data_IF_602351859248
#
_entry.id   IF_602351859248
#
_cell.length_a   1.000
_cell.length_b   1.000
_cell.length_c   1.000
_cell.angle_alpha   90.00
_cell.angle_beta   90.00
_cell.angle_gamma   90.00
#
_symmetry.space_group_name_H-M   'P 1'
#
loop_
_entity.id
_entity.type
_entity.pdbx_description
1 polymer ?
#
# COMPACT_ATOMS: atom_id res chain seq x y z
N UNK A 1 -61.48 -4.79 -13.29
CA UNK A 1 -60.90 -4.34 -11.79
C UNK A 1 -60.93 -3.07 -11.56
N UNK A 2 -60.90 -2.14 -12.43
CA UNK A 2 -60.70 -0.72 -11.70
C UNK A 2 -62.17 -0.17 -11.53
N UNK A 3 -63.56 -0.79 -11.83
CA UNK A 3 -65.08 -0.45 -11.10
C UNK A 3 -64.73 -0.76 -9.50
N UNK A 4 -63.53 -1.57 -8.90
CA UNK A 4 -63.90 -1.75 -7.21
C UNK A 4 -63.51 0.06 -6.70
N UNK A 5 -62.20 0.72 -7.71
CA UNK A 5 -61.48 1.98 -6.88
C UNK A 5 -62.67 2.66 -7.24
N UNK A 6 -63.69 2.66 -7.92
CA UNK A 6 -64.30 3.76 -8.53
C UNK A 6 -65.98 3.31 -7.42
N UNK A 7 -65.83 2.61 -6.81
CA UNK A 7 -67.51 2.09 -6.06
C UNK A 7 -66.81 1.85 -4.52
N UNK A 8 -65.73 2.51 -4.06
CA UNK A 8 -65.02 2.12 -2.83
C UNK A 8 -64.15 3.14 -2.91
N UNK A 9 -64.20 5.09 -2.54
CA UNK A 9 -63.36 5.67 -2.80
C UNK A 9 -62.34 6.02 -1.36
N UNK A 10 -62.76 5.17 -0.75
CA UNK A 10 -61.94 5.23 0.69
C UNK A 10 -60.72 4.17 0.64
N UNK A 11 -61.06 3.11 -0.11
CA UNK A 11 -59.88 2.16 -0.63
C UNK A 11 -58.82 2.89 -1.38
N UNK A 12 -59.35 3.20 -2.22
CA UNK A 12 -58.34 3.61 -3.57
C UNK A 12 -57.35 4.84 -2.39
N UNK A 13 -58.07 5.72 -1.91
CA UNK A 13 -57.41 7.23 -0.99
C UNK A 13 -56.52 6.48 -0.40
N UNK A 14 -56.94 5.12 0.36
CA UNK A 14 -55.53 5.02 1.45
C UNK A 14 -54.66 3.67 0.76
N UNK A 15 -54.70 3.15 -0.18
CA UNK A 15 -53.99 3.37 -1.29
C UNK A 15 -52.74 3.85 -1.50
N UNK A 16 -53.72 4.92 -2.02
CA UNK A 16 -52.74 5.88 -2.33
C UNK A 16 -51.65 6.72 -1.58
N UNK A 17 -52.14 6.73 -0.18
CA UNK A 17 -51.23 7.17 0.74
C UNK A 17 -50.41 6.71 1.36
N UNK A 18 -50.57 4.99 1.32
CA UNK A 18 -50.04 3.93 1.65
C UNK A 18 -48.37 4.10 0.66
N UNK A 19 -49.42 3.90 -0.92
CA UNK A 19 -48.28 4.10 -1.63
C UNK A 19 -46.93 5.37 -1.61
N UNK A 20 -47.65 6.53 -1.15
CA UNK A 20 -47.23 7.16 -1.50
C UNK A 20 -46.04 7.45 0.08
N UNK A 21 -46.35 7.03 1.40
CA UNK A 21 -45.63 7.01 2.50
C UNK A 21 -44.15 6.26 1.83
N UNK A 22 -44.84 5.12 1.44
CA UNK A 22 -43.67 4.26 0.94
C UNK A 22 -42.79 4.31 0.14
N UNK A 23 -43.06 5.34 -0.94
CA UNK A 23 -42.39 6.03 -2.02
C UNK A 23 -41.78 6.89 -0.98
N UNK A 24 -42.10 7.38 -0.30
CA UNK A 24 -41.07 9.05 0.57
C UNK A 24 -40.06 7.68 1.27
N UNK A 25 -40.24 7.01 2.30
CA UNK A 25 -39.26 6.23 2.99
C UNK A 25 -38.42 5.97 1.85
N UNK A 26 -38.73 4.97 1.08
CA UNK A 26 -37.91 4.49 0.18
C UNK A 26 -36.37 5.42 -0.77
N UNK A 27 -37.37 6.60 -0.79
CA UNK A 27 -36.11 7.70 -1.70
C UNK A 27 -35.26 7.87 -0.27
N UNK A 28 -35.66 7.94 0.80
CA UNK A 28 -34.66 8.36 2.09
C UNK A 28 -33.62 6.94 2.35
N UNK A 29 -34.03 5.77 2.07
CA UNK A 29 -32.97 4.60 2.21
C UNK A 29 -32.29 4.42 0.79
N UNK A 30 -32.51 5.20 -0.52
CA UNK A 30 -31.66 4.83 -1.95
C UNK A 30 -30.31 4.88 -1.75
N UNK A 31 -29.16 4.32 -1.73
CA UNK A 31 -27.90 4.88 -1.72
C UNK A 31 -27.87 5.66 -3.19
N UNK A 32 -26.99 6.61 -2.56
CA UNK A 32 -26.73 7.55 -3.71
C UNK A 32 -25.20 7.23 -4.00
N UNK A 33 -24.69 7.30 -5.19
CA UNK A 33 -23.13 7.28 -5.89
C UNK A 33 -23.26 7.98 -6.65
N UNK A 34 -22.15 8.41 -6.95
CA UNK A 34 -21.84 9.08 -8.26
C UNK A 34 -21.73 8.26 -9.55
N UNK A 35 -21.60 7.71 -9.86
CA UNK A 35 -21.65 6.51 -11.22
C UNK A 35 -22.52 5.12 -10.55
N UNK A 36 -23.26 4.67 -11.83
CA UNK A 36 -24.10 3.45 -11.36
C UNK A 36 -22.74 2.68 -11.59
N UNK A 37 -22.61 1.11 -10.75
CA UNK A 37 -22.01 0.35 -10.68
C UNK A 37 -22.34 -0.90 -11.87
N UNK A 38 -21.87 0.01 -13.22
CA UNK A 38 -21.88 -0.87 -14.41
C UNK A 38 -20.58 -1.01 -15.32
N UNK A 39 -19.63 -0.73 -14.30
CA UNK A 39 -18.31 -0.97 -14.92
C UNK A 39 -17.95 -2.67 -14.08
N UNK A 40 -17.37 -3.30 -15.36
CA UNK A 40 -16.68 -4.69 -15.24
C UNK A 40 -15.89 -4.79 -13.95
N UNK A 41 -15.58 -5.65 -13.41
CA UNK A 41 -15.22 -5.97 -11.96
C UNK A 41 -13.36 -5.89 -12.49
N UNK A 42 -12.77 -5.36 -12.08
CA UNK A 42 -11.01 -5.20 -12.28
C UNK A 42 -10.35 -5.54 -11.51
N UNK A 43 -8.99 -6.10 -11.56
CA UNK A 43 -8.47 -6.20 -10.03
C UNK A 43 -7.02 -6.24 -10.88
N UNK A 44 -6.11 -5.64 -10.52
CA UNK A 44 -5.22 -5.07 -10.77
C UNK A 44 -3.87 -5.62 -9.56
N UNK A 45 -2.66 -6.35 -10.48
CA UNK A 45 -1.37 -6.77 -9.73
C UNK A 45 -0.41 -6.20 -9.92
N UNK A 46 0.16 -5.65 -9.09
CA UNK A 46 1.26 -4.48 -9.19
C UNK A 46 2.72 -5.62 -8.60
N UNK A 47 3.04 -4.95 -9.03
CA UNK A 47 5.23 -6.15 -9.07
C UNK A 47 6.13 -4.78 -8.94
N UNK A 48 6.99 -5.12 -8.18
CA UNK A 48 8.37 -4.27 -7.83
C UNK A 48 9.75 -4.67 -8.15
N UNK A 49 10.23 -4.37 -9.77
CA UNK A 49 11.26 -5.13 -9.77
C UNK A 49 12.57 -3.58 -9.68
N UNK A 50 13.02 -3.33 -8.59
CA UNK A 50 14.15 -2.89 -8.19
C UNK A 50 15.20 -2.54 -8.93
N UNK A 51 15.78 -1.50 -9.83
CA UNK A 51 16.60 -1.56 -10.74
C UNK A 51 16.33 -2.35 -11.95
N UNK A 52 15.57 -2.55 -12.64
CA UNK A 52 15.22 -3.44 -13.76
C UNK A 52 14.62 -2.43 -14.84
N UNK A 53 14.78 -2.45 -15.71
CA UNK A 53 14.02 -1.49 -16.87
C UNK A 53 13.06 -2.14 -17.01
N UNK A 54 11.72 -1.83 -18.43
CA UNK A 54 10.78 -2.24 -18.80
C UNK A 54 10.80 -3.15 -19.69
N UNK A 55 11.57 -3.27 -20.53
CA UNK A 55 11.96 -4.68 -20.75
C UNK A 55 12.18 -6.24 -20.18
N UNK A 56 13.76 -5.44 -19.14
CA UNK A 56 13.41 -6.50 -18.09
C UNK A 56 12.32 -7.23 -17.24
N UNK A 57 11.60 -6.35 -17.03
CA UNK A 57 10.21 -6.55 -16.04
C UNK A 57 9.36 -7.04 -17.17
N UNK A 58 9.30 -6.93 -18.20
CA UNK A 58 8.05 -7.77 -18.96
C UNK A 58 8.66 -9.39 -19.11
N UNK A 59 9.97 -9.38 -19.29
CA UNK A 59 10.30 -10.53 -19.25
C UNK A 59 10.33 -11.79 -18.09
N UNK A 60 11.20 -10.95 -17.07
CA UNK A 60 11.21 -11.94 -15.85
C UNK A 60 9.95 -11.60 -15.03
N UNK A 61 9.30 -11.09 -15.42
CA UNK A 61 8.01 -10.81 -13.97
C UNK A 61 6.57 -10.74 -14.84
N UNK A 62 6.34 -10.08 -15.94
CA UNK A 62 4.83 -9.94 -16.19
C UNK A 62 4.37 -10.77 -17.02
N UNK A 63 5.69 -11.83 -17.93
CA UNK A 63 4.92 -12.75 -18.84
C UNK A 63 4.99 -13.91 -18.11
N UNK A 64 5.49 -14.22 -17.08
CA UNK A 64 5.27 -15.59 -16.18
C UNK A 64 3.88 -15.26 -15.75
N UNK A 65 3.55 -14.24 -14.68
CA UNK A 65 2.79 -13.92 -14.23
C UNK A 65 0.92 -13.92 -15.13
N UNK A 66 1.27 -13.01 -16.11
CA UNK A 66 0.54 -13.52 -17.29
C UNK A 66 0.05 -15.06 -17.84
N UNK A 67 0.83 -15.51 -17.68
CA UNK A 67 0.88 -16.88 -18.27
C UNK A 67 0.11 -18.27 -17.60
N UNK A 68 0.28 -17.23 -15.91
CA UNK A 68 -0.52 -18.11 -14.86
C UNK A 68 -1.53 -17.87 -14.58
N UNK A 69 -1.93 -16.34 -14.75
CA UNK A 69 -3.34 -15.84 -14.76
C UNK A 69 -4.22 -15.84 -15.59
N UNK A 70 -3.76 -16.32 -16.96
CA UNK A 70 -4.36 -16.33 -18.00
C UNK A 70 -5.54 -17.55 -17.74
N UNK A 71 -6.54 -17.61 -18.04
CA UNK A 71 -7.87 -18.47 -17.58
C UNK A 71 -8.07 -18.39 -16.47
N UNK A 72 -8.13 -17.20 -15.62
CA UNK A 72 -9.08 -16.90 -14.76
C UNK A 72 -10.56 -17.18 -14.58
N UNK A 73 -11.34 -18.38 -14.53
CA UNK A 73 -12.79 -18.18 -14.40
C UNK A 73 -13.13 -16.44 -14.27
N UNK A 74 -13.83 -16.53 -15.68
CA UNK A 74 -15.05 -14.83 -15.44
C UNK A 74 -14.11 -13.91 -15.92
N UNK A 75 -12.81 -13.88 -16.52
CA UNK A 75 -11.63 -12.95 -17.12
C UNK A 75 -12.21 -12.74 -18.40
N UNK A 76 -12.43 -11.47 -18.76
CA UNK A 76 -12.92 -11.01 -20.40
C UNK A 76 -11.41 -10.69 -21.14
N UNK A 77 -10.27 -9.91 -20.24
CA UNK A 77 -8.98 -9.36 -21.01
C UNK A 77 -8.15 -9.25 -20.12
N UNK A 78 -7.14 -9.08 -20.31
CA UNK A 78 -6.06 -8.73 -19.66
C UNK A 78 -5.27 -7.29 -20.40
N UNK A 79 -4.26 -6.27 -19.78
CA UNK A 79 -3.21 -5.58 -20.18
C UNK A 79 -2.48 -5.30 -19.13
N UNK A 80 -1.46 -5.09 -19.05
CA UNK A 80 0.46 -5.24 -18.71
C UNK A 80 0.68 -3.43 -19.21
N UNK A 81 1.46 -3.20 -18.29
CA UNK A 81 2.05 -2.00 -18.07
C UNK A 81 3.65 -2.26 -17.45
N UNK A 82 4.68 -2.18 -18.17
CA UNK A 82 5.71 -2.21 -17.39
C UNK A 82 6.70 -0.49 -17.52
N UNK A 83 6.73 0.06 -16.51
CA UNK A 83 8.07 1.59 -16.40
C UNK A 83 9.46 1.14 -16.54
N UNK A 84 10.30 1.64 -16.80
CA UNK A 84 11.34 2.07 -16.23
C UNK A 84 12.20 2.47 -15.06
N UNK A 85 11.30 2.53 -14.03
CA UNK A 85 11.58 2.20 -12.80
C UNK A 85 11.23 0.61 -11.63
N UNK A 86 10.95 0.12 -12.85
CA UNK A 86 10.42 -1.40 -12.35
C UNK A 86 9.43 -1.52 -11.90
N UNK A 87 7.95 -0.82 -12.08
CA UNK A 87 7.21 -1.20 -11.51
C UNK A 87 6.68 -1.77 -13.03
N UNK A 88 5.41 -2.52 -12.49
CA UNK A 88 4.62 -3.20 -13.71
C UNK A 88 3.20 -3.45 -13.11
N UNK A 89 2.58 -3.20 -13.62
CA UNK A 89 0.98 -3.25 -13.76
C UNK A 89 0.31 -4.08 -14.38
N UNK A 90 -1.01 -4.94 -13.98
CA UNK A 90 -1.18 -5.84 -14.87
C UNK A 90 -2.81 -5.90 -14.53
N UNK A 91 -3.33 -5.54 -15.39
CA UNK A 91 -4.65 -5.05 -15.60
C UNK A 91 -5.72 -6.36 -15.68
N UNK A 92 -6.30 -6.77 -14.94
CA UNK A 92 -7.31 -7.90 -15.55
C UNK A 92 -8.70 -7.53 -15.33
N UNK A 93 -9.44 -7.95 -16.58
CA UNK A 93 -10.75 -6.99 -16.53
C UNK A 93 -11.95 -8.48 -16.53
N UNK A 94 -12.81 -8.38 -15.90
CA UNK A 94 -14.10 -9.39 -15.46
C UNK A 94 -15.14 -9.23 -16.32
N UNK A 95 -16.05 -10.25 -16.78
CA UNK A 95 -17.09 -10.26 -17.57
C UNK A 95 -18.18 -9.35 -16.19
N UNK A 96 -18.80 -8.45 -16.55
CA UNK A 96 -20.23 -7.74 -15.42
C UNK A 96 -20.65 -9.49 -15.31
N UNK A 97 -21.09 -9.02 -13.78
CA UNK A 97 -21.58 -10.07 -13.03
C UNK A 97 -20.57 -10.22 -12.12
N UNK A 98 -19.03 -10.73 -12.36
CA UNK A 98 -18.15 -11.51 -11.94
C UNK A 98 -17.89 -11.19 -10.28
N UNK A 99 -18.07 -11.98 -9.26
CA UNK A 99 -17.84 -11.14 -7.67
C UNK A 99 -16.65 -10.96 -7.67
N UNK A 100 -16.16 -9.57 -7.29
CA UNK A 100 -15.04 -8.73 -7.31
C UNK A 100 -13.60 -9.74 -6.34
N UNK A 101 -14.77 -9.82 -5.12
CA UNK A 101 -13.89 -10.52 -3.94
C UNK A 101 -13.45 -12.31 -4.35
N UNK A 102 -14.39 -13.06 -5.13
CA UNK A 102 -13.61 -14.25 -5.73
C UNK A 102 -12.64 -14.06 -6.94
N UNK A 103 -12.99 -13.07 -7.72
CA UNK A 103 -11.81 -12.66 -8.53
C UNK A 103 -10.48 -12.48 -8.30
N UNK A 104 -10.48 -11.58 -7.35
CA UNK A 104 -8.93 -11.30 -6.30
C UNK A 104 -8.38 -12.17 -6.18
N UNK A 105 -9.19 -13.19 -5.03
CA UNK A 105 -8.64 -14.49 -4.46
C UNK A 105 -8.10 -15.65 -5.84
N UNK A 106 -8.86 -15.66 -6.71
CA UNK A 106 -8.46 -16.50 -7.54
C UNK A 106 -7.40 -15.61 -8.40
N UNK A 107 -7.27 -14.07 -8.99
CA UNK A 107 -5.84 -14.22 -9.13
C UNK A 107 -4.65 -14.04 -8.70
N UNK A 108 -4.89 -13.98 -7.13
CA UNK A 108 -3.68 -14.14 -5.82
C UNK A 108 -3.25 -15.47 -6.16
N UNK A 109 -4.28 -16.60 -5.75
CA UNK A 109 -3.63 -17.70 -6.24
C UNK A 109 -3.23 -18.33 -6.99
N UNK A 110 -3.49 -18.01 -8.48
CA UNK A 110 -2.80 -17.91 -9.55
C UNK A 110 -1.36 -17.08 -9.65
N UNK A 111 -0.86 -16.16 -9.54
CA UNK A 111 -0.23 -14.87 -9.14
C UNK A 111 0.74 -15.87 -8.13
N UNK A 112 0.45 -16.57 -6.66
CA UNK A 112 1.45 -17.05 -6.20
C UNK A 112 1.97 -18.45 -7.04
N UNK A 113 1.32 -19.30 -7.47
CA UNK A 113 2.01 -20.49 -7.99
C UNK A 113 3.19 -20.08 -8.73
N UNK A 114 3.66 -18.90 -9.24
CA UNK A 114 4.63 -18.71 -9.98
C UNK A 114 5.69 -17.82 -9.58
N UNK A 115 5.71 -17.94 -8.26
CA UNK A 115 6.95 -16.70 -7.43
C UNK A 115 7.61 -17.13 -7.35
N UNK A 116 7.58 -18.61 -7.31
CA UNK A 116 9.34 -19.22 -6.95
C UNK A 116 9.92 -18.83 -8.26
N UNK A 117 9.39 -18.47 -9.75
CA UNK A 117 9.77 -18.21 -10.84
C UNK A 117 10.62 -16.70 -11.00
N UNK A 118 10.06 -15.86 -10.16
CA UNK A 118 10.26 -14.81 -9.91
C UNK A 118 11.88 -14.28 -9.24
N UNK A 119 12.16 -12.95 -9.53
CA UNK A 119 13.55 -12.65 -9.59
C UNK A 119 13.27 -12.38 -7.53
N UNK A 120 14.39 -12.29 -6.56
CA UNK A 120 14.35 -12.54 -5.61
C UNK A 120 14.25 -11.47 -5.21
N UNK A 121 14.19 -10.23 -5.60
CA UNK A 121 13.79 -8.75 -5.44
C UNK A 121 12.25 -8.40 -5.60
N UNK A 122 11.80 -9.23 -6.61
CA UNK A 122 10.13 -9.46 -6.79
C UNK A 122 9.52 -9.84 -5.46
N UNK A 123 10.11 -10.92 -5.36
CA UNK A 123 9.74 -11.73 -4.14
C UNK A 123 9.43 -11.21 -2.75
N UNK A 124 10.58 -10.48 -2.59
CA UNK A 124 11.23 -9.40 -1.41
C UNK A 124 10.09 -8.26 -1.59
N UNK A 125 10.05 -7.52 -2.40
CA UNK A 125 8.83 -6.65 -2.52
C UNK A 125 7.53 -7.30 -2.56
N UNK A 126 6.93 -8.45 -3.18
CA UNK A 126 5.87 -8.96 -3.04
C UNK A 126 5.49 -8.54 -4.04
N UNK A 127 4.32 -9.59 -4.50
CA UNK A 127 3.24 -9.48 -5.82
C UNK A 127 1.94 -8.71 -5.01
N UNK A 128 1.39 -7.52 -5.27
CA UNK A 128 -0.17 -6.73 -4.55
C UNK A 128 -1.35 -7.22 -5.30
N UNK A 129 -1.81 -7.61 -5.33
CA UNK A 129 -3.48 -7.83 -5.82
C UNK A 129 -4.61 -6.98 -5.28
N UNK A 130 -5.16 -6.11 -6.11
CA UNK A 130 -5.71 -5.38 -5.54
C UNK A 130 -6.76 -5.34 -6.48
N UNK A 131 -8.56 -5.17 -5.79
CA UNK A 131 -9.35 -5.12 -6.76
C UNK A 131 -9.55 -3.04 -6.88
N UNK A 132 -10.13 -3.16 -7.84
CA UNK A 132 -9.82 -1.66 -8.60
C UNK A 132 -11.00 -1.09 -7.88
N UNK A 133 -11.26 -0.18 -7.03
CA UNK A 133 -12.26 0.77 -6.48
C UNK A 133 -12.24 2.14 -7.67
N UNK A 134 -13.53 1.71 -8.90
CA UNK A 134 -13.55 3.15 -9.54
C UNK A 134 -14.38 4.57 -9.41
N UNK A 135 -15.16 3.94 -8.04
CA UNK A 135 -16.12 4.89 -7.56
C UNK A 135 -14.72 5.96 -6.64
N UNK A 136 -14.37 7.06 -7.24
CA UNK A 136 -13.78 7.82 -6.28
C UNK A 136 -15.09 9.04 -5.54
N UNK A 137 -14.77 9.23 -4.90
CA UNK A 137 -15.45 9.46 -3.13
C UNK A 137 -15.46 11.12 -3.08
N UNK A 138 -13.60 11.49 -2.82
CA UNK A 138 -13.06 12.33 -2.39
C UNK A 138 -11.70 12.40 -1.98
N UNK A 139 -10.87 13.99 -2.58
CA UNK A 139 -9.67 13.75 -2.33
C UNK A 139 -9.41 14.92 -0.48
N UNK A 140 -8.99 13.91 -0.15
CA UNK A 140 -8.32 15.04 1.58
C UNK A 140 -7.34 15.71 1.62
N UNK A 141 -6.98 16.79 1.70
CA UNK A 141 -5.73 17.68 2.13
C UNK A 141 -5.41 17.77 3.48
N UNK A 142 -4.18 17.37 3.82
CA UNK A 142 -3.32 17.58 5.25
C UNK A 142 -2.42 18.38 5.24
N UNK A 143 -2.86 19.55 5.96
CA UNK A 143 -2.25 20.91 5.48
C UNK A 143 -1.49 21.22 6.90
N UNK A 144 -0.50 21.79 7.36
CA UNK A 144 0.07 22.72 8.56
C UNK A 144 0.12 23.99 8.65
N UNK A 145 -0.38 24.42 9.57
CA UNK A 145 0.08 25.99 9.69
C UNK A 145 1.31 26.35 9.77
N UNK A 146 1.95 25.01 10.54
CA UNK A 146 3.44 25.46 10.98
C UNK A 146 4.33 25.33 9.71
N UNK A 147 5.21 26.20 9.06
CA UNK A 147 5.74 26.43 7.81
C UNK A 147 7.11 25.35 7.71
N UNK A 148 7.48 25.20 9.21
CA UNK A 148 8.60 23.94 8.93
C UNK A 148 8.09 22.86 9.40
N UNK A 149 7.25 22.46 9.11
CA UNK A 149 6.64 20.98 8.80
C UNK A 149 6.97 20.40 7.14
N UNK A 150 7.75 19.54 6.47
CA UNK A 150 7.83 19.63 5.04
C UNK A 150 7.00 18.40 5.20
N UNK A 151 6.81 18.02 3.84
CA UNK A 151 5.53 17.56 2.87
C UNK A 151 6.39 15.29 4.04
N UNK A 152 7.37 15.21 4.02
CA UNK A 152 7.73 13.68 4.90
C UNK A 152 6.86 13.52 6.05
N UNK A 153 6.80 14.81 6.92
CA UNK A 153 6.82 15.23 8.05
C UNK A 153 4.98 14.84 8.13
N UNK A 154 4.55 15.69 7.06
CA UNK A 154 2.89 15.78 6.71
C UNK A 154 2.87 13.77 6.43
N UNK A 155 2.87 13.25 5.29
CA UNK A 155 2.74 12.29 5.00
C UNK A 155 2.78 11.06 5.95
N UNK A 156 4.05 11.37 6.25
CA UNK A 156 4.20 10.15 7.80
C UNK A 156 2.87 10.27 9.13
N UNK A 157 2.91 11.67 9.21
CA UNK A 157 1.77 11.90 10.27
C UNK A 157 0.33 11.17 9.91
N UNK A 158 0.23 11.51 8.32
CA UNK A 158 -0.98 11.32 7.68
C UNK A 158 -0.99 9.64 7.99
N UNK A 159 -0.17 9.33 7.62
CA UNK A 159 -0.24 7.58 7.28
C UNK A 159 -0.18 6.70 8.85
N UNK A 160 0.46 7.35 9.61
CA UNK A 160 0.71 6.55 11.15
C UNK A 160 -1.25 7.31 11.90
N UNK A 161 -1.61 8.74 11.69
CA UNK A 161 -2.40 9.10 12.81
C UNK A 161 -4.06 8.75 11.72
N UNK A 162 -3.80 8.86 10.76
CA UNK A 162 -5.24 9.83 10.16
C UNK A 162 -5.66 8.42 8.97
N UNK A 163 -4.34 8.32 8.09
CA UNK A 163 -4.89 6.84 7.13
C UNK A 163 -5.90 5.34 7.88
N UNK A 164 -5.30 5.23 8.67
CA UNK A 164 -5.81 3.74 9.51
C UNK A 164 -7.64 4.03 10.11
N UNK A 165 -7.48 5.54 10.47
CA UNK A 165 -8.88 5.17 10.79
C UNK A 165 -9.43 5.69 9.96
N UNK A 166 -9.49 6.21 8.94
CA UNK A 166 -10.13 6.58 7.68
C UNK A 166 -10.29 5.03 6.93
N UNK A 167 -9.83 4.22 7.06
CA UNK A 167 -9.84 3.06 6.41
C UNK A 167 -10.83 2.63 7.37
N UNK A 168 -11.47 2.50 8.28
CA UNK A 168 -12.59 1.83 9.27
C UNK A 168 -13.48 2.34 8.72
N UNK A 169 -13.44 4.04 8.56
CA UNK A 169 -14.99 4.39 8.26
C UNK A 169 -15.93 3.34 7.46
N UNK A 170 -17.00 2.78 7.76
CA UNK A 170 -17.82 2.49 6.76
C UNK A 170 -18.72 2.75 5.70
N UNK A 171 -17.93 1.90 4.52
CA UNK A 171 -18.52 2.40 3.15
C UNK A 171 -17.40 3.02 2.59
N UNK A 172 -15.86 2.92 3.43
CA UNK A 172 -14.57 3.47 3.04
C UNK A 172 -14.43 2.12 2.17
N UNK A 173 -14.15 2.00 0.83
CA UNK A 173 -13.42 1.28 -0.09
C UNK A 173 -12.03 1.02 -0.14
N UNK A 174 -11.28 2.36 -0.44
CA UNK A 174 -10.06 2.52 -0.45
C UNK A 174 -9.75 3.43 -0.05
N UNK A 175 -8.59 4.01 1.00
CA UNK A 175 -7.97 4.74 1.41
C UNK A 175 -6.79 5.05 1.11
N UNK A 176 -5.77 5.92 0.51
CA UNK A 176 -4.31 5.93 0.48
C UNK A 176 -4.00 7.26 0.31
N UNK A 177 -2.83 7.64 0.43
CA UNK A 177 -2.12 9.31 -0.03
C UNK A 177 -1.39 9.42 -1.10
N UNK A 178 -2.07 10.06 -1.39
CA UNK A 178 -0.51 10.18 -3.25
C UNK A 178 0.94 10.72 -2.59
N UNK A 179 1.70 9.73 -3.40
CA UNK A 179 3.02 9.74 -3.21
C UNK A 179 3.32 8.73 -1.92
N UNK A 180 4.77 7.89 -2.14
CA UNK A 180 5.54 7.47 -1.04
C UNK A 180 6.20 8.47 -0.29
N UNK A 181 5.93 9.18 0.97
CA UNK A 181 6.99 9.96 1.45
C UNK A 181 7.18 9.22 2.86
N UNK A 182 7.41 8.16 2.77
CA UNK A 182 8.01 7.37 3.69
C UNK A 182 9.18 7.48 4.52
N UNK A 183 9.45 8.12 5.11
CA UNK A 183 11.02 8.22 6.00
C UNK A 183 12.15 6.81 5.69
N UNK A 184 13.26 6.94 5.01
CA UNK A 184 13.83 5.95 4.53
C UNK A 184 15.20 6.90 4.92
N UNK A 185 16.20 6.08 5.11
CA UNK A 185 17.69 6.12 5.34
C UNK A 185 18.48 6.30 3.68
N UNK A 186 18.77 7.29 3.23
CA UNK A 186 19.50 6.98 2.13
C UNK A 186 20.79 7.26 2.20
N UNK A 187 21.29 6.45 1.28
CA UNK A 187 22.96 5.90 1.31
C UNK A 187 23.21 6.62 -0.11
N UNK A 188 24.22 7.73 -0.22
CA UNK A 188 24.61 8.13 -1.49
C UNK A 188 26.11 7.95 -1.70
N UNK A 189 25.89 7.02 -2.28
CA UNK A 189 27.62 5.64 -2.85
C UNK A 189 28.43 7.07 -3.60
N UNK A 190 29.86 7.44 -3.42
CA UNK A 190 30.64 7.93 -3.91
C UNK A 190 31.32 6.95 -4.89
N UNK A 191 31.68 6.74 -6.35
CA UNK A 191 31.90 6.06 -7.42
C UNK A 191 33.11 6.13 -7.20
N UNK A 192 34.30 7.61 -7.08
CA UNK A 192 35.32 7.52 -6.65
C UNK A 192 36.45 6.96 -5.76
N UNK A 193 35.04 7.03 -4.65
CA UNK A 193 35.97 6.70 -3.52
C UNK A 193 36.10 4.95 -3.41
N UNK A 194 34.88 4.80 -3.50
CA UNK A 194 34.85 3.21 -3.61
C UNK A 194 35.59 2.64 -4.77
N UNK A 195 35.78 2.86 -5.68
CA UNK A 195 37.28 2.71 -6.61
C UNK A 195 38.34 2.84 -6.08
N UNK A 196 38.91 4.12 -5.00
CA UNK A 196 40.06 4.42 -4.50
C UNK A 196 40.36 3.47 -3.34
N UNK A 197 39.08 2.82 -2.70
CA UNK A 197 39.56 1.77 -1.28
C UNK A 197 39.01 0.64 -1.89
N UNK A 198 38.56 0.13 -3.62
CA UNK A 198 38.34 -1.31 -3.88
C UNK A 198 37.51 -2.04 -2.79
N UNK A 199 36.09 -1.08 -3.07
CA UNK A 199 34.96 -1.65 -2.69
C UNK A 199 34.16 -1.52 -3.48
N UNK A 200 33.06 -3.16 -3.69
CA UNK A 200 31.83 -2.57 -4.46
C UNK A 200 30.29 -2.26 -3.94
N UNK A 201 29.52 -2.32 -4.93
CA UNK A 201 28.44 -1.85 -4.31
C UNK A 201 27.61 -2.95 -3.17
N UNK A 202 28.33 -4.68 -3.92
CA UNK A 202 27.68 -5.60 -3.01
C UNK A 202 28.40 -5.73 -1.71
N UNK A 203 29.23 -5.10 -1.48
CA UNK A 203 30.63 -5.36 0.24
C UNK A 203 29.44 -4.77 0.90
N UNK A 204 29.01 -3.40 0.14
CA UNK A 204 28.56 -2.53 1.06
C UNK A 204 26.94 -2.73 1.25
N UNK A 205 26.22 -3.62 0.75
CA UNK A 205 24.91 -4.25 0.93
C UNK A 205 25.32 -5.37 1.71
N UNK A 206 26.10 -6.17 1.39
CA UNK A 206 26.47 -7.12 2.67
C UNK A 206 26.70 -6.66 4.51
N UNK A 207 27.48 -5.97 4.05
CA UNK A 207 28.19 -5.37 5.09
C UNK A 207 26.64 -4.80 5.97
N UNK A 208 25.88 -3.84 5.56
CA UNK A 208 24.81 -3.64 6.05
C UNK A 208 23.56 -4.44 5.75
N UNK A 209 23.43 -5.74 5.69
CA UNK A 209 22.49 -6.76 5.72
C UNK A 209 23.36 -7.66 7.06
N UNK A 210 23.90 -7.62 7.34
CA UNK A 210 25.15 -8.17 8.90
C UNK A 210 24.99 -7.31 9.90
N UNK A 211 24.91 -6.13 9.79
CA UNK A 211 25.20 -5.16 10.51
C UNK A 211 23.85 -4.38 11.17
N UNK A 212 22.95 -4.27 10.30
CA UNK A 212 21.61 -3.91 10.53
C UNK A 212 20.61 -4.91 10.77
N UNK A 213 20.16 -5.74 11.29
CA UNK A 213 19.84 -7.02 11.50
C UNK A 213 18.94 -6.78 13.20
N UNK A 214 17.60 -7.01 12.68
CA UNK A 214 16.83 -7.67 14.18
C UNK A 214 16.78 -8.94 14.66
N UNK A 215 17.46 -9.28 15.90
CA UNK A 215 17.75 -10.70 16.35
C UNK A 215 17.15 -10.84 17.35
N UNK A 216 16.52 -11.90 17.56
CA UNK A 216 16.03 -12.56 18.96
C UNK A 216 16.91 -13.60 19.09
N UNK A 217 18.42 -13.19 20.27
CA UNK A 217 19.05 -14.55 20.93
C UNK A 217 19.18 -15.08 21.45
N UNK A 218 17.33 -14.84 22.19
CA UNK A 218 16.68 -16.15 23.25
C UNK A 218 17.10 -15.31 24.37
N UNK A 219 16.83 -16.28 25.48
CA UNK A 219 17.05 -16.13 27.07
C UNK A 219 18.23 -16.97 27.77
N UNK A 220 18.71 -16.39 28.50
CA UNK A 220 19.50 -17.47 29.30
C UNK A 220 19.50 -17.43 30.76
N UNK A 221 19.66 -18.75 31.27
CA UNK A 221 18.98 -19.16 32.53
C UNK A 221 17.59 -19.95 32.25
N UNK A 222 17.33 -20.63 31.05
CA UNK A 222 16.00 -21.24 31.36
C UNK A 222 16.67 -22.88 31.98
N UNK A 223 15.50 -23.40 33.14
CA UNK A 223 15.68 -23.95 34.07
C UNK A 223 15.37 -25.50 32.95
N UNK A 224 16.43 -26.29 33.17
CA UNK A 224 16.40 -27.78 32.50
C UNK A 224 15.73 -28.81 33.65
N UNK A 225 15.47 -29.48 33.39
CA UNK A 225 14.42 -30.96 34.40
C UNK A 225 15.37 -31.31 35.68
N UNK A 226 16.85 -30.84 34.97
CA UNK A 226 17.89 -31.65 36.00
C UNK A 226 18.51 -30.33 36.87
N UNK A 227 18.18 -29.12 36.85
CA UNK A 227 19.16 -27.94 37.01
C UNK A 227 18.09 -26.83 37.27
N UNK A 228 17.73 -26.48 38.51
CA UNK A 228 16.63 -25.74 38.84
C UNK A 228 17.72 -23.73 38.63
N UNK A 229 17.11 -22.86 38.10
CA UNK A 229 17.82 -21.93 37.93
C UNK A 229 16.86 -20.71 38.75
N UNK A 230 17.48 -19.74 39.34
CA UNK A 230 16.86 -19.16 40.19
C UNK A 230 15.74 -17.52 39.59
N UNK A 231 16.96 -17.57 37.98
CA UNK A 231 16.55 -15.94 37.55
C UNK A 231 16.96 -16.87 35.60
N UNK A 232 16.17 -15.95 34.86
CA UNK A 232 15.79 -15.64 33.71
C UNK A 232 16.48 -15.00 32.90
N UNK A 233 17.26 -14.46 32.40
CA UNK A 233 17.50 -13.22 31.56
C UNK A 233 17.14 -13.32 30.20
N UNK A 234 16.35 -12.53 29.73
CA UNK A 234 16.15 -12.05 28.29
C UNK A 234 17.44 -11.35 27.78
N UNK A 235 17.96 -11.62 27.00
CA UNK A 235 18.88 -10.94 25.92
C UNK A 235 18.59 -10.43 25.49
N UNK A 236 18.13 -8.84 25.06
CA UNK A 236 17.91 -7.94 24.22
C UNK A 236 18.84 -7.48 23.19
N UNK A 237 18.72 -7.37 21.79
CA UNK A 237 20.06 -7.08 20.92
C UNK A 237 19.09 -5.93 20.34
N UNK A 238 20.13 -4.90 19.86
CA UNK A 238 19.72 -3.50 19.56
C UNK A 238 20.85 -3.63 18.15
N UNK A 239 20.26 -4.18 17.00
CA UNK A 239 21.41 -4.08 15.84
C UNK A 239 20.70 -3.87 15.03
N UNK A 240 19.53 -2.72 14.53
CA UNK A 240 18.41 -2.14 13.74
C UNK A 240 19.29 -0.97 13.99
N UNK A 241 19.79 -0.08 12.85
CA UNK A 241 20.10 1.03 13.14
C UNK A 241 18.68 2.06 12.76
N UNK A 242 18.41 2.97 13.76
CA UNK A 242 17.02 4.13 13.02
C UNK A 242 18.12 5.67 13.66
N UNK A 243 19.28 6.25 13.18
CA UNK A 243 20.14 7.21 13.37
C UNK A 243 20.91 7.23 12.45
N UNK A 244 21.03 8.49 11.98
CA UNK A 244 22.32 9.17 10.91
C UNK A 244 23.66 8.62 10.89
N UNK A 245 23.86 8.53 12.27
CA UNK A 245 24.99 8.28 12.77
C UNK A 245 25.67 6.76 13.01
N UNK A 246 24.54 5.99 13.39
CA UNK A 246 24.89 4.52 13.62
C UNK A 246 25.04 3.77 12.05
N UNK A 247 24.22 4.09 10.71
CA UNK A 247 24.68 4.42 9.34
C UNK A 247 25.85 4.66 8.84
N UNK A 248 26.58 5.72 9.21
CA UNK A 248 27.68 6.46 9.14
C UNK A 248 28.58 5.45 9.68
N UNK A 249 28.54 5.10 10.94
CA UNK A 249 29.60 4.34 11.34
C UNK A 249 29.47 2.40 11.17
N UNK A 250 28.93 2.25 9.95
CA UNK A 250 28.51 0.77 9.81
C UNK A 250 30.22 0.63 9.03
N UNK A 251 30.90 -0.41 9.21
CA UNK A 251 32.13 -1.02 9.11
C UNK A 251 32.19 -2.02 7.35
N UNK A 252 32.57 -1.14 6.70
CA UNK A 252 32.67 -1.60 5.39
C UNK A 252 33.80 -2.83 5.14
N UNK A 253 35.19 -2.29 5.64
CA UNK A 253 35.71 -3.11 5.30
C UNK A 253 37.04 -2.88 6.46
N UNK A 254 38.26 -3.84 6.97
CA UNK A 254 39.22 -3.66 7.19
C UNK A 254 40.32 -3.99 6.66
N UNK A 255 41.19 -2.80 6.69
CA UNK A 255 42.98 -3.34 5.90
C UNK A 255 43.57 -4.46 6.91
N UNK A 256 44.47 -4.87 5.89
CA UNK A 256 46.12 -5.57 6.78
C UNK A 256 46.61 -5.21 7.79
N UNK A 257 46.03 -3.67 7.33
CA UNK A 257 47.44 -2.50 8.08
C UNK A 257 46.68 -2.58 9.42
N UNK A 258 45.01 -2.96 10.09
CA UNK A 258 44.28 -2.24 10.96
C UNK A 258 42.93 -1.11 10.79
N UNK A 259 43.19 -0.35 9.32
CA UNK A 259 42.69 0.39 9.36
C UNK A 259 41.16 -0.35 9.05
N UNK A 260 40.08 0.75 9.50
CA UNK A 260 38.20 0.29 9.32
C UNK A 260 38.07 0.99 8.62
N UNK A 261 37.51 1.16 7.17
CA UNK A 261 36.67 1.43 6.34
C UNK A 261 35.27 1.65 7.33
N UNK A 262 34.72 3.32 7.10
CA UNK A 262 33.34 3.02 7.52
C UNK A 262 32.57 3.73 6.07
N UNK A 263 30.94 3.35 6.52
CA UNK A 263 29.84 4.17 5.26
C UNK A 263 30.40 5.35 4.84
N UNK A 264 30.38 6.46 6.04
CA UNK A 264 30.43 8.00 5.77
C UNK A 264 31.71 8.12 4.88
N UNK A 265 32.87 7.38 4.84
CA UNK A 265 34.37 7.52 4.14
C UNK A 265 33.89 7.34 2.64
N UNK A 266 33.08 6.71 2.41
CA UNK A 266 32.78 6.27 0.98
C UNK A 266 31.11 6.31 0.15
N UNK A 267 30.30 7.44 1.78
CA UNK A 267 28.76 7.64 0.99
C UNK A 267 28.64 8.85 1.83
N UNK A 268 27.53 9.47 1.67
CA UNK A 268 26.93 10.39 2.79
C UNK A 268 25.26 9.89 2.97
N UNK A 269 24.92 9.79 3.70
CA UNK A 269 23.83 9.51 4.62
C UNK A 269 22.76 10.54 4.57
N UNK A 270 22.03 10.51 4.52
CA UNK A 270 21.15 11.39 4.30
C UNK A 270 19.61 11.07 5.15
N UNK A 271 18.74 11.41 6.00
CA UNK A 271 17.60 10.61 6.16
C UNK A 271 16.40 11.86 5.35
N UNK A 272 15.79 10.52 4.50
CA UNK A 272 15.14 11.40 3.75
C UNK A 272 13.86 10.57 3.50
N UNK A 273 13.32 10.94 2.09
CA UNK A 273 12.26 9.54 2.41
C UNK A 273 12.43 8.69 1.08
N UNK A 274 11.50 7.25 1.00
CA UNK A 274 11.74 6.42 0.03
C UNK A 274 11.65 7.04 -1.41
N UNK A 275 10.93 7.47 -1.67
CA UNK A 275 10.48 8.36 -2.75
C UNK A 275 10.11 9.96 -3.08
N UNK A 276 10.66 10.32 -4.36
CA UNK A 276 9.97 12.16 -4.96
C UNK A 276 10.02 12.36 -5.99
N UNK A 277 8.87 11.10 -6.50
CA UNK A 277 9.07 11.44 -7.35
C UNK A 277 7.33 12.03 -7.48
N UNK A 278 6.36 12.30 -6.71
CA UNK A 278 5.40 12.70 -6.70
C UNK A 278 4.87 13.60 -5.34
N UNK A 279 5.03 15.21 -5.64
CA UNK A 279 4.69 16.00 -4.77
C UNK A 279 2.97 16.33 -4.67
N UNK A 280 2.96 16.75 -3.65
CA UNK A 280 1.28 17.20 -3.31
C UNK A 280 1.61 18.45 -2.49
N UNK A 281 0.91 19.38 -3.13
CA UNK A 281 1.26 21.05 -2.61
C UNK A 281 -0.67 21.24 -2.83
N UNK A 282 -1.36 22.20 -1.73
CA UNK A 282 -1.93 23.02 -1.81
C UNK A 282 -2.35 24.59 -1.71
N UNK A 283 -2.62 25.46 -2.48
CA UNK A 283 -2.70 27.06 -2.79
C UNK A 283 -0.91 27.08 -2.45
N UNK A 284 0.43 26.14 -3.41
CA UNK A 284 1.74 26.21 -3.00
C UNK A 284 2.15 26.22 -1.61
N UNK A 285 1.33 25.45 -0.79
CA UNK A 285 2.07 24.86 0.36
C UNK A 285 2.28 23.32 0.47
N UNK A 286 2.93 22.69 1.17
CA UNK A 286 3.71 21.28 1.55
C UNK A 286 2.21 20.48 2.15
N UNK A 287 1.49 19.14 1.49
CA UNK A 287 0.12 18.73 1.46
C UNK A 287 0.37 17.29 1.82
N UNK A 288 -0.15 16.31 2.28
CA UNK A 288 -0.77 14.82 2.34
C UNK A 288 -2.00 14.99 1.77
N UNK A 289 -2.09 14.52 0.46
CA UNK A 289 -3.13 14.15 -0.31
C UNK A 289 -3.96 12.67 -0.34
N UNK A 290 -4.72 12.84 0.19
CA UNK A 290 -5.70 11.10 0.22
C UNK A 290 -6.49 11.08 -0.54
N UNK A 291 -6.74 10.00 -1.10
CA UNK A 291 -7.42 9.45 -2.08
C UNK A 291 -8.33 8.68 -1.32
N UNK A 292 -9.80 8.67 -1.34
CA UNK A 292 -10.71 8.28 -0.90
C UNK A 292 -11.14 7.62 -1.93
N UNK A 293 -12.10 6.05 -1.54
CA UNK A 293 -12.90 5.74 -3.34
C UNK A 293 -13.94 4.92 -2.17
N UNK A 294 -15.22 4.53 -2.76
CA UNK A 294 -16.34 4.02 -2.04
C UNK A 294 -15.89 2.77 -2.07
N UNK A 295 -16.89 2.21 -1.09
CA UNK A 295 -17.12 0.55 -1.38
C UNK A 295 -18.19 0.64 -2.32
N UNK A 296 -18.70 -0.11 -3.30
CA UNK A 296 -19.86 -0.42 -3.99
C UNK A 296 -21.19 -1.01 -3.14
N UNK A 297 -21.97 -0.42 -3.12
CA UNK A 297 -23.25 -0.37 -2.51
C UNK A 297 -23.63 0.47 -1.35
N UNK A 298 -22.54 1.33 -0.92
CA UNK A 298 -22.55 2.49 0.22
C UNK A 298 -23.23 3.45 -0.38
N UNK A 299 -23.85 4.06 0.79
CA UNK A 299 -24.08 5.72 0.06
C UNK A 299 -23.20 6.57 0.46
N UNK A 300 -22.99 7.41 -0.47
CA UNK A 300 -21.31 8.32 -0.85
C UNK A 300 -21.57 9.78 0.09
N UNK A 301 -22.99 10.06 0.48
CA UNK A 301 -23.13 10.94 1.09
C UNK A 301 -23.15 10.91 3.11
N UNK A 302 -23.45 9.80 3.20
CA UNK A 302 -23.68 9.30 4.73
C UNK A 302 -21.84 9.16 5.21
N UNK A 303 -21.05 8.32 3.79
CA UNK A 303 -19.73 8.14 4.28
C UNK A 303 -18.72 9.63 3.96
N UNK A 304 -19.37 10.45 3.55
CA UNK A 304 -19.02 11.49 3.45
C UNK A 304 -18.81 12.69 4.94
N UNK A 305 -20.08 12.28 5.27
CA UNK A 305 -20.86 12.66 6.63
C UNK A 305 -19.72 12.06 7.34
N UNK A 306 -19.61 10.80 7.73
CA UNK A 306 -18.45 10.48 8.62
C UNK A 306 -17.23 10.45 8.86
N UNK A 307 -16.88 10.61 7.36
CA UNK A 307 -15.73 11.57 7.01
C UNK A 307 -15.22 12.10 7.81
N UNK A 308 -16.19 13.54 7.88
CA UNK A 308 -15.66 14.92 8.11
C UNK A 308 -16.07 14.37 10.09
N UNK A 309 -17.20 14.14 10.39
CA UNK A 309 -16.95 14.05 11.52
C UNK A 309 -16.24 13.41 12.20
N UNK A 310 -15.43 12.51 11.54
CA UNK A 310 -13.69 11.43 12.29
C UNK A 310 -12.94 12.56 12.05
N UNK A 311 -13.08 13.86 11.22
CA UNK A 311 -11.73 14.63 11.27
C UNK A 311 -11.54 15.76 12.13
N UNK A 312 -12.75 16.23 12.30
CA UNK A 312 -13.43 17.27 13.72
C UNK A 312 -12.85 16.61 14.92
#
# INVERSE_FOLDING_TARGET
>A
MFNKFIERPILSIVISLVITILGGLAITQLPMTQFPDIAPPEVTVTTKYTGANAESCIKAVVTPLERAINGVPGMAYMSSVSGNDGTSVINIIFKAGTDPEIAAVNVQNRAASVLDEMPEEVIKSGVIVEKVQNSMLLYLNILSTDKNLDEKFLYNYTDINILAELKRIEGVGYADIMGQREYAMRIWLNPIKMIAFNVSTEDIVQSLKEQNVEAAPGKVGESSGKKQQSLQYVIKYSGKYNTKEQYENVVIKRNSDGQILHLKDIAEIEFGSLDYDVLSKENGNPSAAIVLKQRPGSNASDVIKNIKLKME
#
